data_IF_956750171325
#
_entry.id   IF_956750171325
#
_cell.length_a   1.000
_cell.length_b   1.000
_cell.length_c   1.000
_cell.angle_alpha   90.00
_cell.angle_beta   90.00
_cell.angle_gamma   90.00
#
_symmetry.space_group_name_H-M   'P 1'
#
loop_
_entity.id
_entity.type
_entity.pdbx_description
1 polymer ?
#
# COMPACT_ATOMS: atom_id res chain seq x y z
N UNK A 1 -0.03 -2.51 -16.15
CA UNK A 1 -0.10 -2.08 -14.99
C UNK A 1 -0.75 -1.06 -14.40
N UNK A 2 -2.00 -1.60 -13.12
CA UNK A 2 -3.19 -0.21 -13.25
C UNK A 2 -2.25 0.52 -11.88
N UNK A 3 -2.83 1.69 -11.85
CA UNK A 3 -2.68 2.60 -11.33
C UNK A 3 -3.86 3.38 -10.48
N UNK A 4 -3.85 3.19 -8.99
CA UNK A 4 -5.37 3.65 -8.51
C UNK A 4 -4.95 4.62 -7.24
N UNK A 5 -5.33 5.88 -7.50
CA UNK A 5 -5.36 6.78 -6.63
C UNK A 5 -7.00 6.77 -5.65
N UNK A 6 -6.57 7.31 -4.56
CA UNK A 6 -7.52 7.65 -3.59
C UNK A 6 -7.05 9.00 -2.84
N UNK A 7 -8.19 9.95 -2.82
CA UNK A 7 -7.91 11.10 -1.77
C UNK A 7 -9.36 11.59 -1.15
N UNK A 8 -9.51 12.48 -0.22
CA UNK A 8 -10.56 12.75 0.50
C UNK A 8 -10.19 13.74 1.54
N UNK A 9 -11.41 14.32 2.01
CA UNK A 9 -11.46 14.77 3.53
C UNK A 9 -12.31 14.41 3.93
N UNK A 10 -12.21 14.41 5.66
CA UNK A 10 -13.27 13.70 6.49
C UNK A 10 -13.23 12.40 6.34
N UNK A 11 -11.86 11.46 6.08
CA UNK A 11 -11.57 10.00 5.88
C UNK A 11 -11.16 10.22 7.29
N UNK A 12 -10.92 8.31 7.97
CA UNK A 12 -10.82 8.39 9.42
C UNK A 12 -9.57 8.59 10.06
N UNK A 13 -8.56 8.82 8.59
CA UNK A 13 -7.34 9.19 8.84
C UNK A 13 -6.34 9.88 8.17
N UNK A 14 -5.57 11.21 8.73
CA UNK A 14 -4.81 11.77 7.71
C UNK A 14 -3.45 11.05 7.07
N UNK A 15 -3.19 10.42 5.86
CA UNK A 15 -2.48 9.72 5.38
C UNK A 15 -1.78 9.49 4.01
N UNK A 16 -0.58 9.43 3.79
CA UNK A 16 0.02 9.97 2.78
C UNK A 16 0.49 8.23 2.10
N UNK A 17 -0.18 7.48 1.52
CA UNK A 17 0.38 5.97 1.36
C UNK A 17 0.25 6.01 0.24
N UNK A 18 1.99 4.67 -0.50
CA UNK A 18 2.09 4.19 -1.68
C UNK A 18 2.16 2.96 -1.60
N UNK A 19 1.05 2.23 -1.68
CA UNK A 19 1.46 0.78 -1.88
C UNK A 19 1.34 0.10 -3.02
N UNK A 20 2.38 -0.66 -3.22
CA UNK A 20 2.66 -1.88 -4.48
C UNK A 20 2.33 -2.79 -4.16
N UNK A 21 1.23 -3.53 -4.97
CA UNK A 21 1.09 -5.30 -4.51
C UNK A 21 1.97 -5.83 -5.54
N UNK A 22 2.65 -6.99 -5.38
CA UNK A 22 3.24 -7.92 -6.52
C UNK A 22 2.00 -8.85 -6.72
N UNK A 23 2.85 -9.69 -8.12
CA UNK A 23 1.61 -10.99 -8.08
C UNK A 23 2.00 -12.11 -7.48
N UNK A 24 1.24 -12.62 -6.72
CA UNK A 24 0.86 -13.72 -6.21
C UNK A 24 2.70 -14.59 -6.81
N UNK A 25 3.36 -15.28 -6.19
CA UNK A 25 4.64 -16.19 -6.23
C UNK A 25 4.16 -17.59 -6.90
N UNK A 26 5.01 -17.71 -8.09
CA UNK A 26 4.39 -19.11 -8.62
C UNK A 26 4.58 -20.23 -7.55
N UNK A 27 3.40 -20.92 -6.89
CA UNK A 27 3.24 -21.48 -6.23
C UNK A 27 3.51 -23.34 -6.32
N UNK A 28 4.03 -23.51 -7.31
CA UNK A 28 4.61 -24.56 -8.01
C UNK A 28 5.40 -25.36 -7.42
N UNK A 29 6.65 -24.13 -7.11
CA UNK A 29 7.76 -24.44 -6.84
C UNK A 29 7.83 -24.58 -5.20
N UNK A 30 6.97 -25.04 -4.37
CA UNK A 30 6.59 -25.14 -3.08
C UNK A 30 5.89 -26.39 -3.08
N UNK A 31 5.93 -27.04 -2.17
CA UNK A 31 5.28 -28.16 -1.27
C UNK A 31 3.36 -27.91 -1.25
N UNK A 32 2.86 -28.95 -1.37
CA UNK A 32 1.16 -28.87 -1.14
C UNK A 32 1.23 -28.55 0.48
N UNK A 33 0.43 -27.27 0.56
CA UNK A 33 0.07 -27.23 2.07
C UNK A 33 1.49 -26.34 2.43
N UNK A 34 2.60 -25.29 2.09
CA UNK A 34 3.72 -24.89 2.77
C UNK A 34 2.85 -23.95 3.37
N UNK A 35 1.63 -23.38 2.69
CA UNK A 35 1.28 -21.57 3.17
C UNK A 35 1.21 -20.77 2.32
N UNK A 36 2.07 -21.27 1.07
CA UNK A 36 2.10 -20.00 0.13
C UNK A 36 1.10 -19.67 -0.37
N UNK A 37 1.02 -18.65 -0.23
CA UNK A 37 -0.06 -17.83 -1.16
C UNK A 37 -1.37 -17.42 0.03
N UNK A 38 -1.84 -18.46 0.85
CA UNK A 38 -2.32 -18.25 1.68
C UNK A 38 -2.92 -16.54 2.51
N UNK A 39 -2.05 -15.80 2.32
CA UNK A 39 -2.19 -14.90 3.10
C UNK A 39 -1.96 -13.63 1.86
N UNK A 40 -2.16 -14.04 0.35
CA UNK A 40 -2.24 -13.23 -0.68
C UNK A 40 -0.87 -12.72 -0.93
N UNK A 41 -1.05 -11.75 -2.30
CA UNK A 41 0.28 -11.24 -2.69
C UNK A 41 1.56 -10.15 -1.38
N UNK A 42 2.68 -10.06 -1.99
CA UNK A 42 3.45 -9.67 -1.26
C UNK A 42 3.40 -8.23 -1.54
N UNK A 43 3.41 -7.26 -0.85
CA UNK A 43 3.36 -5.53 -0.71
C UNK A 43 4.43 -4.86 -0.39
N UNK A 44 4.80 -3.99 -0.87
CA UNK A 44 5.90 -2.91 -0.83
C UNK A 44 4.95 -1.43 -0.34
N UNK A 45 5.29 -0.82 0.85
CA UNK A 45 4.38 0.09 1.27
C UNK A 45 5.03 1.71 1.69
N UNK A 46 5.20 2.63 1.40
CA UNK A 46 5.79 3.86 1.97
C UNK A 46 4.77 4.60 2.66
N UNK A 47 4.70 4.71 3.91
CA UNK A 47 4.11 5.96 4.53
C UNK A 47 5.15 7.24 4.10
N UNK A 48 4.31 8.02 3.78
CA UNK A 48 4.95 9.54 3.16
C UNK A 48 4.44 10.67 4.33
N UNK A 49 4.02 9.89 5.61
CA UNK A 49 3.81 10.74 6.65
C UNK A 49 5.30 11.47 7.12
N UNK A 50 5.43 12.29 8.50
CA UNK A 50 6.35 13.31 8.61
C UNK A 50 7.25 12.64 8.81
N UNK A 51 7.79 11.37 8.87
CA UNK A 51 9.06 10.18 8.91
C UNK A 51 8.30 9.16 7.94
N UNK A 52 9.39 9.22 6.91
CA UNK A 52 9.14 8.33 5.54
C UNK A 52 9.41 6.92 6.19
N UNK A 53 8.45 6.04 6.08
CA UNK A 53 8.94 4.69 6.58
C UNK A 53 8.29 4.01 5.47
N UNK A 54 8.96 2.50 5.25
CA UNK A 54 8.87 1.50 4.05
C UNK A 54 8.73 0.26 5.20
N UNK A 55 8.10 0.02 4.30
CA UNK A 55 7.57 -1.63 4.82
C UNK A 55 7.20 -2.59 3.78
N UNK A 56 7.97 -4.07 3.95
CA UNK A 56 8.11 -5.05 2.58
C UNK A 56 7.24 -6.57 2.89
N UNK A 57 6.45 -7.02 2.88
CA UNK A 57 5.82 -7.92 3.63
C UNK A 57 6.47 -8.99 2.27
N UNK A 58 6.66 -10.14 2.83
CA UNK A 58 7.55 -12.01 2.15
C UNK A 58 7.21 -12.70 2.82
N UNK A 59 6.96 -13.64 2.33
CA UNK A 59 6.98 -15.62 2.72
C UNK A 59 8.16 -16.26 3.05
N UNK A 60 8.92 -16.14 4.49
CA UNK A 60 9.76 -16.51 4.76
C UNK A 60 9.49 -18.57 5.39
N UNK A 61 10.44 -18.86 5.19
CA UNK A 61 10.50 -20.59 5.84
C UNK A 61 10.09 -20.51 7.27
N UNK A 62 9.03 -21.28 7.97
CA UNK A 62 8.99 -21.12 9.09
C UNK A 62 10.35 -22.48 9.75
N UNK A 63 11.10 -21.80 10.83
CA UNK A 63 11.67 -22.83 11.65
C UNK A 63 11.12 -24.33 12.13
N UNK A 64 12.03 -25.16 11.30
CA UNK A 64 11.23 -26.78 11.93
C UNK A 64 11.57 -27.51 10.68
N UNK A 65 11.09 -28.81 11.06
CA UNK A 65 11.10 -29.59 10.21
C UNK A 65 10.28 -28.99 8.80
N UNK A 66 10.15 -29.66 7.17
CA UNK A 66 9.71 -29.57 6.65
C UNK A 66 9.88 -27.86 5.86
N UNK A 67 8.84 -27.96 5.30
CA UNK A 67 8.65 -26.43 4.66
C UNK A 67 7.26 -26.30 4.11
N UNK A 68 6.97 -25.13 5.68
CA UNK A 68 6.00 -24.23 6.29
C UNK A 68 6.71 -22.96 5.61
N UNK A 69 5.62 -22.34 5.49
CA UNK A 69 5.75 -20.21 5.24
C UNK A 69 4.98 -19.80 5.83
N UNK A 70 5.27 -18.57 6.81
CA UNK A 70 4.77 -17.53 7.04
C UNK A 70 4.89 -16.10 6.39
N UNK A 71 4.20 -15.56 6.29
CA UNK A 71 4.54 -13.87 5.63
C UNK A 71 4.80 -13.38 7.10
N UNK A 72 6.05 -12.68 6.61
CA UNK A 72 6.99 -11.87 7.20
C UNK A 72 6.83 -10.12 6.92
N UNK A 73 7.11 -9.30 8.06
CA UNK A 73 7.22 -8.01 7.49
C UNK A 73 8.55 -7.62 7.76
N UNK A 74 8.89 -7.12 6.90
CA UNK A 74 10.57 -6.44 7.14
C UNK A 74 10.07 -4.36 6.88
N UNK A 75 10.57 -3.76 7.86
CA UNK A 75 10.55 -2.41 8.25
C UNK A 75 11.71 -1.31 7.94
N UNK A 76 11.40 -0.43 7.85
CA UNK A 76 12.94 0.39 7.44
C UNK A 76 12.33 2.04 7.71
N UNK A 77 13.47 2.84 8.78
CA UNK A 77 12.79 4.06 8.41
C UNK A 77 14.22 4.59 7.32
N UNK A 78 13.43 5.57 6.77
CA UNK A 78 13.94 6.51 5.66
C UNK A 78 14.50 8.01 6.13
N UNK A 79 15.56 8.08 5.59
CA UNK A 79 16.51 9.54 5.90
C UNK A 79 15.70 10.43 4.33
N UNK A 80 15.74 11.69 4.22
CA UNK A 80 15.34 12.69 3.25
C UNK A 80 17.09 12.47 2.38
N UNK A 81 16.66 12.42 1.04
CA UNK A 81 18.37 12.71 0.38
C UNK A 81 18.41 13.35 -0.54
N UNK A 82 17.10 14.52 -0.32
CA UNK A 82 17.18 15.91 -0.82
C UNK A 82 17.46 15.95 -2.49
N UNK A 83 17.00 14.67 -3.48
CA UNK A 83 16.84 14.94 -4.89
C UNK A 83 15.54 16.36 -5.20
N UNK A 84 16.61 17.24 -5.54
CA UNK A 84 15.99 17.77 -6.40
C UNK A 84 15.67 17.63 -7.82
N UNK A 85 14.95 17.81 -8.48
CA UNK A 85 14.90 16.85 -9.72
C UNK A 85 13.86 18.49 -10.27
N UNK A 86 14.03 18.21 -11.61
CA UNK A 86 13.33 18.92 -13.06
C UNK A 86 11.78 18.83 -12.54
N UNK A 87 10.96 20.19 -12.05
CA UNK A 87 9.28 19.94 -11.58
C UNK A 87 8.90 20.38 -12.63
N UNK A 88 8.84 21.03 -13.96
CA UNK A 88 8.11 21.81 -14.71
C UNK A 88 7.70 21.19 -15.77
N UNK A 89 8.64 19.84 -16.20
CA UNK A 89 7.76 19.16 -17.46
C UNK A 89 6.61 18.25 -16.55
N UNK A 90 6.92 17.58 -15.56
CA UNK A 90 5.84 17.04 -14.60
C UNK A 90 4.26 17.93 -14.34
N UNK A 91 4.00 19.18 -14.31
CA UNK A 91 2.95 19.71 -14.04
C UNK A 91 2.68 19.77 -15.23
N UNK A 92 3.11 20.46 -16.79
CA UNK A 92 2.47 20.73 -17.83
C UNK A 92 1.62 18.69 -18.03
N UNK A 93 2.11 17.75 -18.04
CA UNK A 93 1.93 16.50 -18.59
C UNK A 93 1.07 16.17 -17.08
N UNK A 94 0.61 16.56 -15.92
CA UNK A 94 -0.57 16.23 -14.82
C UNK A 94 -1.64 16.92 -15.55
N UNK A 95 -1.71 18.43 -16.10
CA UNK A 95 -2.53 18.90 -16.62
C UNK A 95 -3.44 18.49 -17.90
N UNK A 96 -2.50 17.81 -18.55
CA UNK A 96 -2.73 17.05 -20.19
C UNK A 96 -3.89 15.96 -19.68
N UNK A 97 -3.02 15.54 -18.54
CA UNK A 97 -3.97 14.45 -18.30
C UNK A 97 -5.25 14.38 -17.33
N UNK A 98 -5.61 15.82 -16.49
CA UNK A 98 -6.27 16.12 -15.34
C UNK A 98 -7.71 16.24 -16.55
N UNK A 99 -7.66 17.17 -17.52
CA UNK A 99 -8.35 18.21 -18.37
C UNK A 99 -9.54 17.17 -18.35
N UNK A 100 -9.28 16.02 -19.26
CA UNK A 100 -11.16 15.44 -19.65
C UNK A 100 -11.99 15.11 -18.53
N UNK A 101 -11.00 14.89 -17.22
CA UNK A 101 -11.93 14.43 -16.14
C UNK A 101 -12.76 15.79 -15.33
N UNK A 102 -12.04 16.95 -16.01
CA UNK A 102 -12.47 18.38 -15.42
C UNK A 102 -13.76 19.08 -16.12
N UNK A 103 -13.18 18.54 -17.14
CA UNK A 103 -14.53 18.87 -18.84
C UNK A 103 -15.67 17.94 -18.43
N UNK A 104 -15.57 16.82 -18.19
CA UNK A 104 -16.88 16.05 -17.88
C UNK A 104 -16.40 15.31 -16.56
N UNK A 105 -16.85 15.81 -15.32
CA UNK A 105 -16.83 15.23 -14.32
C UNK A 105 -18.00 14.21 -13.79
N UNK A 106 -17.70 13.12 -13.46
CA UNK A 106 -18.35 12.15 -13.19
C UNK A 106 -19.68 12.58 -11.99
N UNK A 107 -20.73 11.94 -11.97
CA UNK A 107 -21.72 12.58 -10.58
C UNK A 107 -21.10 12.22 -9.70
N UNK A 108 -20.98 13.03 -8.61
CA UNK A 108 -20.79 12.97 -7.29
C UNK A 108 -21.50 11.91 -6.21
N UNK A 109 -20.85 10.93 -5.78
CA UNK A 109 -21.37 10.06 -4.57
C UNK A 109 -20.73 10.49 -3.46
N UNK A 110 -21.76 10.28 -2.63
CA UNK A 110 -21.17 10.86 -1.05
C UNK A 110 -20.84 9.59 -0.29
N UNK A 111 -20.25 10.41 0.72
CA UNK A 111 -20.25 8.87 1.85
C UNK A 111 -20.31 9.77 3.38
N UNK A 112 -20.12 9.23 3.99
CA UNK A 112 -20.46 9.49 5.78
C UNK A 112 -18.81 10.07 6.30
N UNK A 113 -18.95 10.78 6.87
CA UNK A 113 -17.39 11.79 7.42
C UNK A 113 -17.17 10.12 8.28
N UNK A 114 -15.69 10.37 8.62
CA UNK A 114 -14.78 9.00 9.22
C UNK A 114 -15.59 7.36 8.56
N UNK A 115 -15.79 7.72 7.04
CA UNK A 115 -15.59 6.48 6.12
C UNK A 115 -14.70 6.56 5.03
N UNK A 116 -14.43 5.59 4.64
CA UNK A 116 -12.81 5.85 3.64
C UNK A 116 -13.36 5.91 1.82
N UNK A 117 -14.77 6.54 2.19
CA UNK A 117 -15.32 7.19 0.74
C UNK A 117 -16.40 6.39 0.51
N UNK A 118 -17.16 7.09 -0.74
CA UNK A 118 -18.30 5.52 -1.33
C UNK A 118 -17.76 4.24 -1.72
N UNK A 119 -19.04 3.61 -1.51
CA UNK A 119 -18.29 1.83 -1.91
C UNK A 119 -18.08 1.56 -3.04
N UNK A 120 -18.40 2.73 -3.94
CA UNK A 120 -18.42 1.99 -5.04
C UNK A 120 -16.92 2.26 -5.37
N UNK A 121 -16.16 2.52 -4.12
CA UNK A 121 -14.30 2.58 -5.01
C UNK A 121 -13.73 1.18 -4.89
N UNK A 122 -14.65 0.05 -4.11
CA UNK A 122 -14.46 -1.38 -3.84
C UNK A 122 -14.48 -1.88 -5.18
N UNK A 123 -15.45 -1.61 -5.65
CA UNK A 123 -15.48 -1.86 -7.00
C UNK A 123 -14.65 -1.79 -8.16
N UNK A 124 -14.07 -0.06 -7.92
CA UNK A 124 -12.86 0.43 -9.12
C UNK A 124 -11.81 -0.57 -9.06
N UNK A 125 -11.33 -0.83 -7.76
CA UNK A 125 -10.15 -1.64 -7.42
C UNK A 125 -10.28 -3.17 -7.59
N UNK A 126 -11.52 -4.04 -7.85
CA UNK A 126 -11.38 -5.24 -7.83
C UNK A 126 -10.93 -5.79 -9.12
N UNK A 127 -10.55 -7.20 -9.25
CA UNK A 127 -10.37 -7.98 -7.87
C UNK A 127 -9.25 -7.61 -6.82
N UNK A 128 -8.34 -6.66 -6.86
CA UNK A 128 -7.71 -6.32 -5.71
C UNK A 128 -8.86 -5.05 -4.73
N UNK A 129 -7.91 -5.00 -3.52
CA UNK A 129 -8.16 -4.46 -2.54
C UNK A 129 -7.36 -2.81 -1.92
N UNK A 130 -8.19 -2.05 -1.15
CA UNK A 130 -7.44 -0.81 -0.89
C UNK A 130 -6.41 -1.35 0.16
N UNK A 131 -5.11 -1.00 0.43
CA UNK A 131 -4.62 -1.68 1.73
C UNK A 131 -3.86 -0.46 2.11
N UNK A 132 -4.25 -0.81 3.31
CA UNK A 132 -3.46 0.36 4.33
C UNK A 132 -2.00 -0.34 4.91
N UNK A 133 -0.78 -0.04 5.47
CA UNK A 133 0.05 -0.86 5.73
C UNK A 133 -0.42 -1.73 6.94
N UNK A 134 -0.30 -3.04 7.13
CA UNK A 134 -0.57 -3.93 7.70
C UNK A 134 -0.19 -3.46 9.28
N UNK A 135 -0.33 -3.68 10.39
CA UNK A 135 -0.46 -3.57 11.78
C UNK A 135 0.39 -2.37 12.11
N UNK A 136 -0.53 -1.81 13.51
CA UNK A 136 0.15 -0.71 14.10
C UNK A 136 1.20 -0.80 15.40
N UNK A 137 1.91 -2.26 15.39
CA UNK A 137 3.07 -2.78 16.57
C UNK A 137 4.23 -2.49 15.85
N UNK A 138 4.34 -0.91 15.83
CA UNK A 138 5.87 -0.36 15.68
C UNK A 138 6.06 -0.77 16.92
N UNK A 139 7.64 -1.50 16.81
CA UNK A 139 8.68 -1.35 17.86
C UNK A 139 8.66 -0.07 18.60
N UNK A 140 8.01 -0.01 19.90
CA UNK A 140 8.18 1.40 20.80
C UNK A 140 9.91 1.04 21.37
N UNK A 141 10.88 1.94 20.84
CA UNK A 141 11.94 1.96 21.01
C UNK A 141 12.05 2.24 22.78
N UNK A 142 10.68 2.61 23.37
CA UNK A 142 10.94 2.51 25.12
C UNK A 142 10.19 1.21 25.62
N UNK A 143 10.37 0.21 24.77
CA UNK A 143 9.67 -0.95 25.50
C UNK A 143 10.60 -2.52 26.04
N UNK A 144 11.83 -2.28 25.68
CA UNK A 144 13.03 -2.91 26.00
C UNK A 144 13.92 -2.46 26.58
N UNK A 145 14.17 -1.82 28.22
CA UNK A 145 14.84 -1.26 29.00
C UNK A 145 14.33 -2.04 30.56
N UNK A 146 14.49 -3.58 30.26
CA UNK A 146 14.12 -4.45 31.77
C UNK A 146 15.79 -5.06 31.91
#
# INVERSE_FOLDING_TARGET
MPFYLRSGKHMPEGRRIVSIAFKEPPQSMFPTNSGIGTQGPDHLTFDLADSAKMSLSFYGKRPGPGMQLDKLSMQFAMHDTGLDGEVLEAYERLWGISQPLLDNPPPVRPYDPGTWGPNAIHQLIAPHAWRLPFERQWRDPNLEGA
#
